data_IF_007394479629
#
_entry.id   IF_007394479629
#
_cell.length_a   1.000
_cell.length_b   1.000
_cell.length_c   1.000
_cell.angle_alpha   90.00
_cell.angle_beta   90.00
_cell.angle_gamma   90.00
#
_symmetry.space_group_name_H-M   'P 1'
#
loop_
_entity.id
_entity.type
_entity.pdbx_description
1 polymer ?
#
# COMPACT_ATOMS: atom_id res chain seq x y z
N UNK A 1 -4.32 1.38 -22.79
CA UNK A 1 -5.52 1.01 -21.62
C UNK A 1 -5.34 0.82 -20.19
N UNK A 2 -5.66 1.68 -19.62
CA UNK A 2 -5.91 1.53 -18.00
C UNK A 2 -6.37 0.19 -17.34
N UNK A 3 -5.89 -0.56 -16.87
CA UNK A 3 -7.05 -1.53 -16.40
C UNK A 3 -6.69 -0.71 -14.74
N UNK A 4 -7.86 -0.25 -14.46
CA UNK A 4 -8.11 0.48 -13.17
C UNK A 4 -8.86 -0.61 -12.46
N UNK A 5 -7.96 -1.09 -11.38
CA UNK A 5 -8.65 -2.40 -10.24
C UNK A 5 -9.62 -1.31 -9.23
N UNK A 6 -10.23 -1.61 -9.21
CA UNK A 6 -11.42 -0.66 -8.23
C UNK A 6 -11.75 -2.25 -7.28
N UNK A 7 -11.02 -1.52 -5.95
CA UNK A 7 -11.84 -2.35 -4.71
C UNK A 7 -13.09 -1.94 -4.16
N UNK A 8 -13.53 -2.65 -3.80
CA UNK A 8 -15.26 -1.80 -3.25
C UNK A 8 -15.24 -3.20 -2.25
N UNK A 9 -15.20 -2.65 -0.93
CA UNK A 9 -15.53 -3.86 0.46
C UNK A 9 -16.89 -2.76 1.32
N UNK A 10 -17.47 -4.14 1.41
CA UNK A 10 -18.26 -4.00 2.54
C UNK A 10 -17.72 -3.74 3.96
N UNK A 11 -18.14 -2.92 4.94
CA UNK A 11 -17.80 -3.08 6.40
C UNK A 11 -17.02 -3.94 6.55
N UNK A 12 -17.28 -5.19 6.95
CA UNK A 12 -16.77 -6.58 7.28
C UNK A 12 -15.56 -6.76 6.29
N UNK A 13 -15.60 -6.64 5.17
CA UNK A 13 -14.71 -7.13 4.44
C UNK A 13 -13.06 -6.20 4.45
N UNK A 14 -13.63 -4.99 4.66
CA UNK A 14 -12.45 -3.81 5.11
C UNK A 14 -12.03 -4.38 6.04
N UNK A 15 -12.76 -4.51 7.28
CA UNK A 15 -11.85 -4.65 8.62
C UNK A 15 -11.18 -6.08 8.29
N UNK A 16 -11.73 -6.85 7.57
CA UNK A 16 -10.98 -8.09 7.78
C UNK A 16 -9.67 -7.67 6.79
N UNK A 17 -9.50 -7.25 5.38
CA UNK A 17 -8.64 -6.29 4.76
C UNK A 17 -7.80 -5.82 6.17
N UNK A 18 -7.98 -4.95 6.65
CA UNK A 18 -7.30 -4.03 7.35
C UNK A 18 -6.73 -4.73 8.52
N UNK A 19 -7.08 -5.59 8.86
CA UNK A 19 -6.48 -6.95 9.95
C UNK A 19 -5.70 -7.72 8.94
N UNK A 20 -5.73 -8.24 8.29
CA UNK A 20 -4.47 -9.07 7.26
C UNK A 20 -3.87 -8.18 6.52
N UNK A 21 -3.39 -7.07 6.04
CA UNK A 21 -2.82 -6.42 5.68
C UNK A 21 -1.90 -5.59 7.21
N UNK A 22 -2.58 -5.60 8.31
CA UNK A 22 -1.81 -4.96 9.66
C UNK A 22 -0.62 -6.16 9.67
N UNK A 23 -1.13 -7.55 9.55
CA UNK A 23 -0.26 -8.55 10.32
C UNK A 23 0.94 -9.04 9.41
N UNK A 24 0.89 -8.14 7.93
CA UNK A 24 1.65 -8.24 7.05
C UNK A 24 3.22 -7.54 7.93
N UNK A 25 4.18 -9.01 8.04
CA UNK A 25 5.36 -9.03 8.60
C UNK A 25 6.18 -8.20 7.26
N UNK A 26 6.67 -6.85 7.28
CA UNK A 26 7.31 -6.49 6.00
C UNK A 26 8.73 -6.69 6.02
N UNK A 27 9.45 -6.96 7.47
CA UNK A 27 11.00 -7.31 7.82
C UNK A 27 11.31 -8.75 7.58
N UNK A 28 10.45 -9.69 7.37
CA UNK A 28 10.55 -11.10 6.88
C UNK A 28 10.62 -10.73 4.86
N UNK A 29 9.61 -10.00 4.48
CA UNK A 29 9.82 -9.51 2.98
C UNK A 29 11.37 -9.12 2.81
N UNK A 30 11.98 -8.04 3.76
CA UNK A 30 13.28 -7.10 3.84
C UNK A 30 13.95 -8.08 4.08
N UNK A 31 14.34 -9.64 4.74
CA UNK A 31 15.52 -9.97 5.00
C UNK A 31 15.61 -11.45 4.07
N UNK A 32 14.96 -11.72 3.44
CA UNK A 32 14.95 -13.38 2.59
C UNK A 32 15.94 -12.91 0.93
N UNK A 33 16.38 -12.03 0.72
CA UNK A 33 17.01 -11.35 -0.57
C UNK A 33 18.29 -9.93 -0.70
N UNK A 34 19.03 -10.23 0.97
CA UNK A 34 19.26 -8.87 0.87
C UNK A 34 21.00 -9.39 -0.08
N UNK A 35 20.92 -10.15 -1.00
CA UNK A 35 21.84 -10.19 -2.02
C UNK A 35 21.74 -10.21 -3.26
N UNK A 36 20.47 -9.36 -3.69
CA UNK A 36 19.96 -8.81 -4.91
C UNK A 36 19.65 -7.31 -4.89
N UNK A 37 19.72 -6.44 -6.24
CA UNK A 37 19.98 -5.47 -6.44
C UNK A 37 18.35 -5.12 -6.62
N UNK A 38 17.51 -5.93 -6.78
CA UNK A 38 15.97 -5.71 -7.02
C UNK A 38 14.92 -5.07 -6.50
N UNK A 39 14.24 -4.16 -6.61
CA UNK A 39 13.08 -3.51 -5.82
C UNK A 39 12.07 -4.71 -5.56
N UNK A 40 12.07 -4.95 -4.16
CA UNK A 40 11.13 -6.47 -3.95
C UNK A 40 9.23 -6.27 -3.91
N UNK A 41 8.91 -6.49 -4.15
CA UNK A 41 7.56 -7.05 -4.48
C UNK A 41 6.81 -8.00 -3.27
N UNK A 42 5.97 -6.93 -2.70
CA UNK A 42 5.21 -8.17 -1.61
C UNK A 42 3.60 -8.12 -2.15
N UNK A 43 3.53 -9.25 -2.10
CA UNK A 43 2.23 -9.60 -2.86
C UNK A 43 1.24 -9.95 -1.87
N UNK A 44 0.03 -9.09 -2.01
CA UNK A 44 -1.10 -9.66 -1.22
C UNK A 44 -2.08 -10.30 -2.12
N UNK A 45 -2.39 -11.60 -1.52
CA UNK A 45 -3.45 -12.31 -2.05
C UNK A 45 -4.37 -11.67 -1.81
N UNK A 46 -5.90 -11.26 -3.08
CA UNK A 46 -6.91 -10.99 -2.97
C UNK A 46 -8.01 -12.14 -2.64
N UNK A 47 -9.28 -12.20 -2.28
CA UNK A 47 -10.35 -13.16 -2.01
C UNK A 47 -10.49 -13.92 -3.72
N UNK A 48 -9.75 -13.36 -4.26
CA UNK A 48 -9.60 -14.06 -6.15
C UNK A 48 -8.82 -14.46 -6.58
N UNK A 49 -9.12 -15.74 -6.50
CA UNK A 49 -7.53 -16.72 -7.07
C UNK A 49 -7.18 -16.16 -7.78
N UNK A 50 -7.81 -15.57 -8.64
CA UNK A 50 -6.20 -15.00 -10.34
C UNK A 50 -6.24 -13.38 -10.19
N UNK A 51 -6.26 -12.86 -8.82
CA UNK A 51 -5.92 -11.59 -8.26
C UNK A 51 -4.80 -11.45 -7.13
N UNK A 52 -3.59 -11.27 -7.39
CA UNK A 52 -2.89 -10.70 -6.70
C UNK A 52 -2.33 -9.32 -7.10
N UNK A 53 -2.23 -9.24 -5.67
CA UNK A 53 -1.62 -7.40 -5.26
C UNK A 53 -0.39 -7.25 -5.02
N UNK A 54 0.41 -6.08 -5.85
CA UNK A 54 1.50 -6.61 -5.49
C UNK A 54 2.16 -5.24 -4.83
N UNK A 55 2.65 -4.66 -4.26
CA UNK A 55 3.34 -3.45 -3.55
C UNK A 55 4.47 -3.62 -3.33
N UNK A 56 5.64 -2.46 -3.95
CA UNK A 56 6.82 -2.42 -2.97
C UNK A 56 6.90 -1.75 -1.70
N UNK A 57 8.24 -1.45 -1.42
CA UNK A 57 8.12 -0.98 0.23
C UNK A 57 7.41 0.04 0.49
N UNK A 58 7.33 1.20 -0.29
CA UNK A 58 7.07 2.45 -0.38
C UNK A 58 5.22 2.40 -0.45
N UNK A 59 4.56 1.75 -0.88
CA UNK A 59 3.21 1.59 -1.80
C UNK A 59 2.86 0.53 -0.49
N UNK A 60 3.68 -0.07 0.24
CA UNK A 60 2.77 -0.94 1.01
C UNK A 60 3.09 -0.14 2.35
N UNK A 61 3.55 0.65 2.45
CA UNK A 61 3.79 1.60 3.75
C UNK A 61 2.58 2.69 3.84
N UNK A 62 2.30 3.36 2.55
CA UNK A 62 1.20 4.01 2.44
C UNK A 62 -0.23 3.29 2.07
N UNK A 63 -0.16 2.06 2.07
CA UNK A 63 -1.38 1.38 1.95
C UNK A 63 -2.16 1.08 3.60
N UNK A 64 -0.79 0.88 4.58
CA UNK A 64 -0.78 1.25 5.65
C UNK A 64 -1.38 1.98 6.65
N UNK A 65 -0.58 3.58 6.31
CA UNK A 65 -1.27 4.58 6.40
C UNK A 65 -2.73 4.81 5.84
N UNK A 66 -2.99 4.94 4.81
CA UNK A 66 -4.40 4.70 4.25
C UNK A 66 -5.45 3.94 4.93
N UNK A 67 -5.34 2.71 5.51
CA UNK A 67 -5.96 1.57 6.52
C UNK A 67 -6.27 2.40 7.92
N UNK A 68 -5.44 3.59 8.57
CA UNK A 68 -5.21 3.62 9.49
C UNK A 68 -4.54 2.84 10.35
N UNK A 69 -3.59 2.00 10.05
CA UNK A 69 -3.20 0.78 10.75
C UNK A 69 -1.85 1.28 11.80
N UNK A 70 -0.77 2.57 10.78
CA UNK A 70 0.04 2.91 11.45
C UNK A 70 -1.29 4.63 12.35
N UNK A 71 -0.41 4.92 13.15
CA UNK A 71 -0.91 6.02 13.76
C UNK A 71 -0.35 7.33 12.83
N UNK A 72 -1.07 8.26 11.83
CA UNK A 72 -0.69 9.45 11.35
C UNK A 72 -0.17 10.36 12.46
N UNK A 73 1.05 10.59 12.49
CA UNK A 73 1.21 11.88 13.56
C UNK A 73 0.29 12.92 13.06
N UNK A 74 -0.84 13.64 14.38
CA UNK A 74 -1.50 14.45 13.81
C UNK A 74 -1.30 16.09 13.01
N UNK A 75 0.44 15.86 13.08
CA UNK A 75 0.99 17.06 12.82
C UNK A 75 2.17 16.85 11.34
N UNK A 76 1.76 15.71 10.86
CA UNK A 76 2.54 15.35 9.39
C UNK A 76 1.45 16.39 8.46
N UNK A 77 2.79 17.34 8.13
CA UNK A 77 1.71 18.34 7.03
C UNK A 77 2.42 17.82 5.53
N UNK A 78 1.48 18.01 5.26
CA UNK A 78 1.52 16.95 3.90
C UNK A 78 2.42 17.94 2.79
N UNK A 79 3.40 17.12 2.39
CA UNK A 79 4.68 18.11 1.70
C UNK A 79 3.78 18.50 0.07
N UNK A 80 4.14 19.59 -0.59
CA UNK A 80 3.65 20.13 -1.95
C UNK A 80 4.12 18.81 -3.24
N UNK A 81 4.69 17.61 -2.71
CA UNK A 81 5.12 16.36 -3.40
C UNK A 81 4.02 15.51 -3.60
N UNK A 82 3.14 15.42 -2.18
CA UNK A 82 2.18 14.60 -2.04
C UNK A 82 1.03 15.05 -2.37
N UNK A 83 0.67 16.18 -3.17
CA UNK A 83 -0.56 16.89 -4.17
C UNK A 83 0.17 16.77 -5.14
N UNK A 84 -0.72 16.52 -6.59
CA UNK A 84 -0.61 16.37 -7.79
C UNK A 84 -1.05 17.69 -8.42
N UNK A 85 -0.27 18.74 -7.52
CA UNK A 85 -0.65 20.14 -8.46
C UNK A 85 -0.69 20.41 -9.72
N UNK A 86 -1.47 20.79 -10.33
CA UNK A 86 -1.27 21.37 -11.81
C UNK A 86 -0.43 22.18 -11.90
N UNK A 87 0.77 22.34 -12.02
CA UNK A 87 1.39 23.41 -12.73
C UNK A 87 0.68 24.70 -13.59
N UNK A 88 0.01 25.30 -12.95
CA UNK A 88 -0.26 26.61 -13.80
C UNK A 88 0.53 27.39 -13.38
N UNK A 89 1.01 28.05 -14.56
CA UNK A 89 2.54 29.06 -15.55
C UNK A 89 1.42 30.25 -15.73
N UNK A 90 2.03 31.53 -15.38
CA UNK A 90 1.37 32.64 -15.41
C UNK A 90 1.92 33.11 -16.63
#
# INVERSE_FOLDING_TARGET
>A
MFNNVIFQFDKNQLLKFREYVSNINIDYWLQYGSCTTQRRKIPIQTFHENLVLVFDLFEINELKKLLGIYKLDKNDILSPEDIDYTLVLN
#
